data_IF_760189118572
#
_entry.id   IF_760189118572
#
_cell.length_a   1.000
_cell.length_b   1.000
_cell.length_c   1.000
_cell.angle_alpha   90.00
_cell.angle_beta   90.00
_cell.angle_gamma   90.00
#
_symmetry.space_group_name_H-M   'P 1'
#
loop_
_entity.id
_entity.type
_entity.pdbx_description
1 polymer ?
#
# COMPACT_ATOMS: atom_id res chain seq x y z
N UNK A 1 -1.28 -3.89 -1.08
CA UNK A 1 -0.60 -5.41 -0.79
C UNK A 1 -1.35 -6.07 0.83
N UNK A 2 -1.79 -5.79 1.89
CA UNK A 2 -1.43 -6.66 3.27
C UNK A 2 -3.30 -6.96 3.01
N UNK A 3 -4.49 -5.82 3.06
CA UNK A 3 -5.04 -6.49 2.58
C UNK A 3 -5.76 -6.97 1.61
N UNK A 4 -4.72 -7.03 0.12
CA UNK A 4 -4.98 -8.10 -0.68
C UNK A 4 -4.87 -9.22 -0.44
N UNK A 5 -3.48 -9.40 0.52
CA UNK A 5 -3.38 -10.91 0.82
C UNK A 5 -4.23 -11.15 1.95
N UNK A 6 -5.03 -10.26 2.79
CA UNK A 6 -6.01 -10.77 3.89
C UNK A 6 -6.72 -11.29 2.72
N UNK A 7 -7.52 -10.34 1.79
CA UNK A 7 -8.83 -10.86 1.31
C UNK A 7 -8.42 -12.50 0.39
N UNK A 8 -7.27 -12.76 0.03
CA UNK A 8 -7.01 -14.14 -0.14
C UNK A 8 -7.09 -15.36 0.69
N UNK A 9 -7.74 -15.16 2.05
CA UNK A 9 -7.90 -16.26 2.99
C UNK A 9 -9.13 -16.56 2.43
N UNK A 10 -9.03 -18.35 2.69
CA UNK A 10 -10.41 -18.45 2.12
C UNK A 10 -11.63 -18.87 3.30
N UNK A 11 -11.51 -18.58 4.05
CA UNK A 11 -12.59 -17.83 5.21
C UNK A 11 -12.90 -16.58 5.14
N UNK A 12 -13.83 -16.41 4.14
CA UNK A 12 -14.56 -14.91 3.73
C UNK A 12 -15.04 -13.80 5.44
N UNK A 13 -14.93 -14.57 6.58
CA UNK A 13 -15.37 -14.34 7.86
C UNK A 13 -14.26 -13.60 8.61
N UNK A 14 -12.96 -14.34 7.82
CA UNK A 14 -11.79 -14.15 8.85
C UNK A 14 -11.17 -13.04 7.79
N UNK A 15 -11.20 -13.08 6.22
CA UNK A 15 -10.46 -12.54 5.34
C UNK A 15 -11.07 -11.20 5.45
N UNK A 16 -12.58 -10.64 5.70
CA UNK A 16 -13.31 -9.59 6.15
C UNK A 16 -12.89 -9.36 7.33
N UNK A 17 -12.65 -9.90 8.47
CA UNK A 17 -11.93 -9.73 10.00
C UNK A 17 -10.68 -8.81 9.52
N UNK A 18 -9.72 -9.38 8.86
CA UNK A 18 -8.07 -9.12 9.13
C UNK A 18 -8.35 -7.94 8.20
N UNK A 19 -9.42 -7.60 7.16
CA UNK A 19 -9.34 -6.59 6.44
C UNK A 19 -9.62 -5.46 6.97
N UNK A 20 -10.98 -5.10 7.86
CA UNK A 20 -11.52 -4.61 8.79
C UNK A 20 -10.39 -4.23 9.96
N UNK A 21 -9.64 -4.75 10.51
CA UNK A 21 -8.61 -4.62 11.42
C UNK A 21 -7.83 -4.32 10.87
N UNK A 22 -6.68 -4.18 9.89
CA UNK A 22 -5.62 -3.52 9.04
C UNK A 22 -6.29 -1.76 8.79
N UNK A 23 -7.78 -1.84 8.25
CA UNK A 23 -8.11 -0.80 8.24
C UNK A 23 -8.34 0.28 9.32
N UNK A 24 -9.07 -0.29 10.07
CA UNK A 24 -8.94 0.27 11.87
C UNK A 24 -7.23 0.81 12.19
N UNK A 25 -6.72 -0.08 12.02
CA UNK A 25 -5.68 0.10 12.48
C UNK A 25 -4.94 1.27 12.28
N UNK A 26 -5.04 1.47 10.52
CA UNK A 26 -4.62 2.60 10.08
C UNK A 26 -4.83 3.89 10.21
N UNK A 27 -6.48 3.94 10.41
CA UNK A 27 -6.58 4.96 10.79
C UNK A 27 -6.65 5.56 12.39
N UNK A 28 -6.62 4.72 13.30
CA UNK A 28 -6.10 4.78 14.82
C UNK A 28 -4.86 5.41 14.34
N UNK A 29 -3.90 5.00 13.88
CA UNK A 29 -2.19 5.15 14.18
C UNK A 29 -2.07 6.43 13.03
N UNK A 30 -3.09 7.06 12.21
CA UNK A 30 -3.34 8.29 11.61
C UNK A 30 -3.92 9.39 12.52
N UNK A 31 -4.90 9.03 13.24
CA UNK A 31 -5.56 10.09 14.32
C UNK A 31 -4.50 10.37 15.15
N UNK A 32 -3.88 9.36 15.25
CA UNK A 32 -2.62 9.33 16.90
C UNK A 32 -1.85 10.49 16.24
N UNK A 33 -1.09 10.38 15.37
CA UNK A 33 -0.13 10.63 14.58
C UNK A 33 -0.44 12.27 14.34
N UNK A 34 -1.95 12.50 14.20
CA UNK A 34 -2.58 14.41 13.77
C UNK A 34 -2.32 14.69 14.64
N UNK A 35 -2.68 14.03 16.22
CA UNK A 35 -3.05 14.37 17.32
C UNK A 35 -1.58 15.22 17.77
N UNK A 36 -0.50 14.32 17.50
CA UNK A 36 0.97 14.67 17.92
C UNK A 36 1.61 15.92 16.82
N UNK A 37 0.88 16.20 15.43
CA UNK A 37 0.75 17.69 14.97
C UNK A 37 0.34 18.63 15.82
N UNK A 38 1.48 19.85 15.67
CA UNK A 38 1.13 20.87 17.11
C UNK A 38 -0.05 22.01 16.39
N UNK A 39 0.10 22.66 17.23
CA UNK A 39 -1.53 23.36 16.94
C UNK A 39 -1.65 24.07 15.41
N UNK A 40 -2.31 22.66 14.79
CA UNK A 40 -3.01 23.17 13.37
C UNK A 40 -4.45 23.71 13.28
N UNK A 41 -4.90 24.26 12.68
CA UNK A 41 -6.41 24.84 12.55
C UNK A 41 -7.12 23.59 11.85
N UNK A 42 -8.00 23.46 13.14
CA UNK A 42 -9.37 22.21 12.39
C UNK A 42 -9.99 22.24 10.63
N UNK A 43 -9.39 22.95 10.10
CA UNK A 43 -9.79 23.28 8.95
C UNK A 43 -8.53 22.32 7.95
N UNK A 44 -7.38 22.72 8.35
CA UNK A 44 -6.37 21.96 7.79
C UNK A 44 -6.27 20.66 8.17
N UNK A 45 -6.09 20.20 8.81
CA UNK A 45 -6.82 18.59 9.92
C UNK A 45 -7.78 18.48 8.98
N UNK A 46 -8.81 18.68 8.91
CA UNK A 46 -9.76 17.89 7.94
C UNK A 46 -9.03 17.97 6.61
N UNK A 47 -8.96 18.85 5.98
CA UNK A 47 -8.63 18.99 4.60
C UNK A 47 -7.30 17.60 4.18
N UNK A 48 -6.25 17.58 5.15
CA UNK A 48 -5.54 16.53 5.06
C UNK A 48 -5.78 14.85 5.74
N UNK A 49 -7.07 15.04 5.98
CA UNK A 49 -7.52 13.82 6.49
C UNK A 49 -8.45 13.58 5.28
N UNK A 50 -8.87 14.30 4.28
CA UNK A 50 -9.58 13.99 3.46
C UNK A 50 -8.69 13.62 2.41
N UNK A 51 -7.49 14.56 1.98
CA UNK A 51 -6.63 14.04 1.43
C UNK A 51 -5.97 12.32 1.30
N UNK A 52 -5.39 12.24 2.32
CA UNK A 52 -4.94 10.86 3.14
C UNK A 52 -5.98 10.12 2.47
N UNK A 53 -7.54 10.08 2.70
CA UNK A 53 -8.57 9.51 2.28
C UNK A 53 -8.83 8.73 1.11
N UNK A 54 -8.55 10.12 0.29
CA UNK A 54 -8.64 9.93 -1.32
C UNK A 54 -7.30 8.99 -1.84
N UNK A 55 -6.22 9.73 -1.08
CA UNK A 55 -4.78 8.68 -1.56
C UNK A 55 -5.09 7.33 -1.07
N UNK A 56 -5.55 6.91 -0.15
CA UNK A 56 -6.07 5.03 0.50
C UNK A 56 -7.13 4.88 -0.32
N UNK A 57 -7.96 5.36 -0.90
CA UNK A 57 -9.06 4.66 -1.56
C UNK A 57 -8.37 4.69 -3.23
N UNK A 58 -7.82 5.43 -3.68
CA UNK A 58 -7.01 5.25 -4.71
C UNK A 58 -6.33 4.55 -4.45
N UNK A 59 -5.11 4.07 -3.57
CA UNK A 59 -4.31 3.14 -3.40
C UNK A 59 -5.01 1.74 -3.43
N UNK A 60 -6.10 1.40 -3.45
CA UNK A 60 -6.86 0.19 -2.88
C UNK A 60 -7.29 -0.16 -4.56
N UNK A 61 -7.88 1.04 -5.44
CA UNK A 61 -7.91 0.65 -6.94
C UNK A 61 -6.86 0.39 -7.52
N UNK A 62 -5.95 0.78 -7.24
CA UNK A 62 -4.27 0.69 -7.48
C UNK A 62 -4.44 -0.97 -7.18
N UNK A 63 -4.33 -1.20 -6.27
CA UNK A 63 -4.14 -3.04 -6.00
C UNK A 63 -4.75 -4.16 -6.60
N UNK A 64 -5.82 -3.92 -7.13
CA UNK A 64 -6.71 -4.20 -8.05
C UNK A 64 -6.35 -4.17 -9.01
N UNK A 65 -5.94 -3.20 -9.87
CA UNK A 65 -5.49 -2.90 -11.12
C UNK A 65 -4.13 -3.97 -11.28
N UNK A 66 -3.42 -3.48 -10.23
CA UNK A 66 -1.88 -3.89 -10.04
C UNK A 66 -1.75 -5.32 -9.68
N UNK A 67 -2.50 -6.04 -8.73
CA UNK A 67 -2.43 -7.67 -8.77
C UNK A 67 -3.05 -8.22 -9.51
N UNK A 68 -3.57 -7.91 -10.36
CA UNK A 68 -4.34 -9.14 -11.44
C UNK A 68 -3.98 -8.11 -12.69
N UNK A 69 -3.42 -7.27 -13.00
CA UNK A 69 -3.21 -6.76 -14.62
C UNK A 69 -1.64 -6.65 -14.95
N UNK A 70 -1.56 -6.01 -15.55
CA UNK A 70 -0.24 -5.64 -16.29
C UNK A 70 0.85 -4.74 -15.84
N UNK A 71 2.35 -5.06 -16.07
CA UNK A 71 2.75 -3.54 -15.32
C UNK A 71 2.50 -2.41 -16.07
N UNK A 72 2.34 -2.17 -17.25
CA UNK A 72 1.86 -0.87 -17.91
C UNK A 72 0.34 -0.04 -16.86
N UNK A 73 -0.25 -1.15 -16.63
CA UNK A 73 -1.80 -0.38 -16.09
C UNK A 73 -1.23 -0.21 -14.56
N UNK A 74 -0.28 -1.05 -14.26
CA UNK A 74 0.36 -0.61 -12.82
C UNK A 74 1.02 0.59 -12.86
N UNK A 75 2.27 0.44 -13.69
CA UNK A 75 2.66 2.12 -13.93
C UNK A 75 1.91 3.30 -13.61
N UNK A 76 1.00 3.23 -14.63
CA UNK A 76 -0.10 4.31 -14.87
C UNK A 76 -0.72 4.58 -13.85
N UNK A 77 -1.06 3.60 -13.10
CA UNK A 77 -1.74 3.83 -11.55
C UNK A 77 -1.10 4.05 -10.50
N UNK A 78 0.12 3.57 -10.47
CA UNK A 78 1.42 4.67 -9.58
C UNK A 78 1.50 5.90 -9.94
N UNK A 79 1.97 6.05 -11.40
CA UNK A 79 2.17 7.22 -11.37
C UNK A 79 1.26 8.80 -10.96
N UNK A 80 -0.55 8.09 -11.18
CA UNK A 80 -1.64 8.75 -10.88
C UNK A 80 -1.41 9.17 -9.39
N UNK A 81 -1.60 7.75 -8.58
CA UNK A 81 -2.03 7.90 -7.02
C UNK A 81 -0.46 8.19 -6.25
N UNK A 82 0.57 7.79 -6.80
CA UNK A 82 1.66 7.58 -5.55
C UNK A 82 2.66 8.98 -6.11
N UNK A 83 2.66 9.31 -7.21
CA UNK A 83 3.62 10.27 -7.71
C UNK A 83 2.51 11.60 -8.38
N UNK A 84 1.34 11.77 -8.05
CA UNK A 84 0.37 12.65 -8.58
C UNK A 84 0.46 13.22 -9.81
N UNK A 85 0.62 12.65 -10.70
CA UNK A 85 0.89 12.70 -12.02
C UNK A 85 2.18 13.85 -12.04
N UNK A 86 3.21 13.74 -11.30
CA UNK A 86 4.06 14.17 -11.36
C UNK A 86 5.37 13.57 -11.54
N UNK A 87 6.37 13.87 -11.75
CA UNK A 87 7.69 12.86 -11.50
C UNK A 87 8.02 12.33 -13.34
N UNK A 88 8.98 12.79 -13.48
CA UNK A 88 9.77 12.46 -15.23
C UNK A 88 11.01 11.81 -15.16
N UNK A 89 11.13 11.03 -14.38
CA UNK A 89 11.85 10.33 -13.91
C UNK A 89 11.47 8.68 -14.37
N UNK A 90 11.35 7.96 -15.58
CA UNK A 90 10.60 6.62 -15.90
C UNK A 90 11.32 5.51 -14.84
N UNK A 91 12.55 6.06 -14.61
CA UNK A 91 13.14 4.80 -13.80
C UNK A 91 13.29 5.13 -12.25
N UNK A 92 12.13 6.36 -11.69
CA UNK A 92 11.57 5.87 -10.08
C UNK A 92 10.08 4.80 -10.37
N UNK A 93 9.84 4.98 -11.81
CA UNK A 93 8.38 4.64 -11.93
C UNK A 93 8.33 3.03 -12.00
N UNK A 94 9.58 2.51 -12.63
CA UNK A 94 9.89 1.70 -12.84
C UNK A 94 10.34 0.85 -11.35
N UNK A 95 11.12 1.23 -10.67
CA UNK A 95 11.31 0.91 -9.29
C UNK A 95 10.23 0.46 -8.23
N UNK A 96 9.13 1.33 -8.63
CA UNK A 96 8.04 1.20 -7.74
C UNK A 96 7.25 0.19 -7.97
N UNK A 97 6.74 -0.05 -9.94
CA UNK A 97 6.32 -1.43 -10.09
C UNK A 97 7.11 -2.63 -9.72
N UNK A 98 8.41 -2.57 -10.18
CA UNK A 98 9.14 -3.76 -9.50
C UNK A 98 9.31 -4.36 -8.11
N UNK A 99 9.35 -3.22 -7.06
CA UNK A 99 8.85 -2.98 -5.85
C UNK A 99 7.90 -3.29 -5.33
N UNK A 100 5.96 -2.98 -5.67
CA UNK A 100 5.27 -3.66 -5.53
C UNK A 100 4.83 -5.23 -5.98
N UNK A 101 5.14 -5.09 -7.09
CA UNK A 101 5.13 -6.63 -7.92
C UNK A 101 6.63 -7.85 -6.65
N UNK A 102 6.96 -6.98 -6.20
CA UNK A 102 8.17 -8.30 -5.24
C UNK A 102 7.25 -8.35 -4.07
N UNK A 103 6.79 -7.73 -3.53
CA UNK A 103 6.34 -7.40 -1.87
C UNK A 103 5.17 -8.11 -2.02
N UNK A 104 4.02 -8.14 -3.49
CA UNK A 104 2.55 -8.57 -3.06
C UNK A 104 3.13 -10.16 -3.82
N UNK A 105 4.46 -10.75 -3.99
CA UNK A 105 4.43 -11.67 -4.73
C UNK A 105 5.10 -12.63 -3.15
N UNK A 106 6.03 -12.50 -2.42
CA UNK A 106 5.93 -12.33 -1.12
C UNK A 106 5.16 -12.37 -0.48
N UNK A 107 4.33 -11.86 -0.37
CA UNK A 107 3.03 -11.88 0.84
C UNK A 107 1.92 -13.13 0.18
N UNK A 108 1.39 -13.23 -1.10
CA UNK A 108 0.98 -14.15 -1.70
C UNK A 108 1.55 -15.54 -1.42
N UNK A 109 2.92 -15.93 -1.09
CA UNK A 109 3.52 -16.91 -0.51
C UNK A 109 3.27 -17.29 0.55
N UNK A 110 2.75 -16.45 1.41
CA UNK A 110 2.75 -16.54 3.29
C UNK A 110 1.15 -17.28 3.22
N UNK A 111 1.43 -18.12 4.01
CA UNK A 111 0.11 -18.67 4.82
C UNK A 111 -0.50 -17.33 5.79
N UNK A 112 -1.49 -18.14 5.89
CA UNK A 112 -2.36 -17.23 6.74
C UNK A 112 -1.80 -16.67 8.27
N UNK A 113 -1.28 -18.36 8.70
CA UNK A 113 -0.54 -18.17 10.09
C UNK A 113 1.02 -17.25 10.13
N UNK A 114 1.67 -17.10 8.79
CA UNK A 114 2.31 -16.76 8.60
C UNK A 114 2.56 -15.09 8.66
N UNK A 115 1.26 -14.83 7.90
CA UNK A 115 0.79 -13.53 7.57
C UNK A 115 0.63 -12.64 8.94
N UNK A 116 -0.35 -13.65 9.80
CA UNK A 116 -1.24 -13.08 10.87
C UNK A 116 0.16 -12.94 12.15
N UNK A 117 1.00 -13.73 12.18
CA UNK A 117 2.61 -14.00 13.19
C UNK A 117 3.02 -12.53 13.59
N UNK A 118 2.97 -12.10 14.71
CA UNK A 118 3.81 -10.98 15.03
C UNK A 118 5.26 -10.88 14.68
N UNK A 119 5.56 -9.61 14.10
CA UNK A 119 7.59 -9.70 13.55
C UNK A 119 7.65 -10.48 12.32
N UNK A 120 6.37 -11.05 11.85
CA UNK A 120 6.57 -12.15 10.72
C UNK A 120 6.50 -11.04 9.00
N UNK A 121 6.25 -10.00 8.65
CA UNK A 121 6.14 -8.95 7.81
C UNK A 121 7.11 -8.17 7.30
N UNK A 122 7.85 -8.37 6.77
CA UNK A 122 9.65 -7.95 6.51
C UNK A 122 9.06 -7.13 4.93
N UNK A 123 9.71 -6.15 4.66
CA UNK A 123 9.73 -5.28 3.34
C UNK A 123 11.08 -5.39 3.09
N UNK A 124 11.38 -5.52 1.62
CA UNK A 124 12.73 -5.28 1.27
C UNK A 124 12.89 -3.66 1.04
N UNK A 125 14.10 -3.03 1.54
CA UNK A 125 14.02 -1.45 1.07
C UNK A 125 13.70 -0.97 -0.73
N UNK A 126 12.90 -0.50 -0.48
CA UNK A 126 12.74 -0.18 -2.16
C UNK A 126 14.11 -0.08 -3.04
N UNK A 127 15.05 0.79 -3.12
CA UNK A 127 16.08 0.61 -3.59
C UNK A 127 16.54 -0.47 -4.22
N UNK A 128 16.59 -1.55 -3.20
CA UNK A 128 17.11 -3.05 -3.72
C UNK A 128 16.69 -3.44 -4.86
N UNK A 129 15.10 -2.62 -5.33
CA UNK A 129 14.14 -3.43 -6.12
C UNK A 129 14.53 -2.61 -7.91
N UNK A 130 15.92 -1.71 -7.87
CA UNK A 130 15.90 -1.60 -8.73
C UNK A 130 16.11 -2.37 -9.86
N UNK A 131 15.88 -2.08 -11.28
CA UNK A 131 16.39 -3.14 -12.32
C UNK A 131 17.73 -3.39 -12.35
N UNK A 132 18.81 -2.20 -12.65
CA UNK A 132 19.78 -2.12 -12.62
C UNK A 132 20.39 -3.35 -11.33
N UNK A 133 20.29 -3.81 -10.29
CA UNK A 133 20.21 -4.57 -9.11
C UNK A 133 19.74 -6.10 -9.58
N UNK A 134 19.24 -6.15 -10.80
CA UNK A 134 18.71 -7.74 -11.30
C UNK A 134 19.88 -8.33 -12.16
N UNK A 135 21.34 -7.87 -12.00
CA UNK A 135 22.47 -8.55 -12.91
C UNK A 135 22.38 -9.68 -12.44
#
# INVERSE_FOLDING_TARGET
MCMTRAMAEPDERRATYLQSELVRSLWSDTEARLKKLGSMSSSIKREALQDLCDHFNAALLLYDEGAQGDDKALAGALWRVMLMCEGNDPSALETLVCYVRRQMHRLDGMTIDEFTKEDNLSWTPLLECRPDNLQ
#
